data_IF_386769220370
#
_entry.id   IF_386769220370
#
_cell.length_a   1.000
_cell.length_b   1.000
_cell.length_c   1.000
_cell.angle_alpha   90.00
_cell.angle_beta   90.00
_cell.angle_gamma   90.00
#
_symmetry.space_group_name_H-M   'P 1'
#
loop_
_entity.id
_entity.type
_entity.pdbx_description
1 polymer ?
#
# COMPACT_ATOMS: atom_id res chain seq x y z
N UNK A 1 39.32 -30.54 23.88
CA UNK A 1 38.03 -30.11 23.51
C UNK A 1 38.02 -29.03 22.79
N UNK A 2 38.06 -28.50 21.49
CA UNK A 2 37.92 -27.38 21.51
C UNK A 2 36.97 -26.85 20.79
N UNK A 3 36.44 -25.31 21.65
CA UNK A 3 35.38 -24.77 21.77
C UNK A 3 35.18 -24.15 20.42
N UNK A 4 34.50 -24.35 19.37
CA UNK A 4 33.79 -23.57 18.47
C UNK A 4 33.30 -22.56 18.76
N UNK A 5 34.31 -21.55 18.06
CA UNK A 5 33.92 -20.17 18.09
C UNK A 5 32.46 -19.69 17.40
N UNK A 6 31.23 -19.57 17.88
CA UNK A 6 29.97 -19.15 17.60
C UNK A 6 30.47 -17.34 16.75
N UNK A 7 30.62 -18.11 15.26
CA UNK A 7 30.58 -16.66 14.40
C UNK A 7 29.16 -15.67 15.05
N UNK A 8 29.35 -14.44 15.98
CA UNK A 8 28.43 -13.73 15.32
C UNK A 8 28.44 -12.80 14.28
N UNK A 9 27.43 -14.17 13.24
CA UNK A 9 26.93 -13.25 12.07
C UNK A 9 26.13 -12.04 12.23
N UNK A 10 26.53 -10.94 11.72
CA UNK A 10 25.64 -9.79 11.81
C UNK A 10 24.28 -9.72 11.32
N UNK A 11 22.95 -10.27 12.11
CA UNK A 11 22.22 -10.41 11.76
C UNK A 11 21.62 -8.70 10.85
N UNK A 12 21.09 -9.35 9.62
CA UNK A 12 20.76 -8.34 8.82
C UNK A 12 19.21 -7.63 9.36
N UNK A 13 18.48 -6.42 9.42
CA UNK A 13 16.95 -6.34 9.50
C UNK A 13 16.16 -7.36 8.86
N UNK A 14 16.67 -7.31 8.04
CA UNK A 14 15.85 -8.97 7.14
C UNK A 14 15.68 -10.03 7.88
N UNK A 15 16.96 -10.55 8.34
CA UNK A 15 16.83 -11.72 9.41
C UNK A 15 16.10 -11.47 10.53
N UNK A 16 16.09 -10.30 11.32
CA UNK A 16 15.56 -9.88 12.31
C UNK A 16 13.68 -10.04 12.43
N UNK A 17 13.45 -9.65 11.23
CA UNK A 17 11.97 -9.43 11.06
C UNK A 17 11.27 -11.07 10.28
N UNK A 18 12.62 -12.27 9.93
CA UNK A 18 11.85 -13.16 9.48
C UNK A 18 11.83 -13.13 8.14
N UNK A 19 12.21 -12.02 7.35
CA UNK A 19 11.97 -11.95 6.15
C UNK A 19 13.03 -12.53 5.28
N UNK A 20 12.92 -13.56 4.59
CA UNK A 20 13.79 -14.26 3.48
C UNK A 20 13.62 -13.69 1.90
N UNK A 21 12.94 -13.24 1.38
CA UNK A 21 13.03 -12.89 0.11
C UNK A 21 11.59 -11.58 -0.19
N UNK A 22 11.77 -10.92 -1.12
CA UNK A 22 10.90 -9.97 -1.04
C UNK A 22 10.73 -9.98 -2.56
N UNK A 23 9.53 -10.47 -3.43
CA UNK A 23 9.35 -10.73 -4.74
C UNK A 23 8.19 -9.65 -4.98
N UNK A 24 8.07 -9.50 -6.87
CA UNK A 24 7.01 -8.63 -7.22
C UNK A 24 5.75 -8.77 -6.74
N UNK A 25 5.34 -10.25 -6.13
CA UNK A 25 4.06 -10.23 -5.65
C UNK A 25 3.60 -10.77 -4.34
N UNK A 26 4.52 -10.98 -3.13
CA UNK A 26 4.63 -11.19 -1.92
C UNK A 26 6.48 -10.79 -1.61
N UNK A 27 5.85 -11.09 -0.07
CA UNK A 27 6.98 -11.38 0.93
C UNK A 27 6.89 -12.45 1.45
N UNK A 28 8.57 -13.02 1.53
CA UNK A 28 8.38 -14.47 1.95
C UNK A 28 8.83 -14.77 3.18
N UNK A 29 8.15 -15.20 4.11
CA UNK A 29 8.80 -15.28 5.57
C UNK A 29 8.83 -16.58 6.10
N UNK A 30 9.46 -16.65 7.31
CA UNK A 30 9.66 -18.44 7.92
C UNK A 30 8.40 -18.53 7.99
N UNK A 31 7.39 -17.64 8.38
CA UNK A 31 5.70 -17.80 8.61
C UNK A 31 4.71 -18.41 7.59
N UNK A 32 5.57 -17.85 6.08
CA UNK A 32 4.71 -18.34 4.81
C UNK A 32 5.12 -17.08 3.95
N UNK A 33 4.38 -17.45 2.79
CA UNK A 33 4.21 -15.96 1.94
C UNK A 33 3.09 -15.35 2.58
N UNK A 34 3.55 -14.00 2.76
CA UNK A 34 2.81 -12.46 2.78
C UNK A 34 1.91 -11.82 1.24
N UNK A 35 1.34 -11.89 0.91
CA UNK A 35 0.52 -11.22 -0.69
C UNK A 35 -0.52 -9.80 0.58
N UNK A 36 0.18 -9.09 -0.30
CA UNK A 36 -0.51 -7.42 0.20
C UNK A 36 -1.96 -6.98 -0.99
N UNK A 37 -2.87 -6.85 -0.79
CA UNK A 37 -4.08 -6.22 -1.63
C UNK A 37 -4.41 -4.42 -0.68
N UNK A 38 -4.22 -3.78 -1.89
CA UNK A 38 -4.44 -2.43 -1.51
C UNK A 38 -6.63 -2.46 -1.69
N UNK A 39 -6.96 -1.66 -0.29
CA UNK A 39 -8.51 -1.79 -0.33
C UNK A 39 -8.32 -0.40 -0.95
N UNK A 40 -8.76 0.07 -2.17
CA UNK A 40 -9.79 0.92 -2.50
C UNK A 40 -10.67 1.75 -1.80
N UNK A 41 -10.64 2.74 -1.19
CA UNK A 41 -11.86 3.09 -0.36
C UNK A 41 -12.62 3.36 -1.36
N UNK A 42 -14.18 3.45 -1.26
CA UNK A 42 -15.53 4.26 -2.14
C UNK A 42 -16.17 4.78 -1.21
N UNK A 43 -16.71 6.16 -1.29
CA UNK A 43 -17.87 6.66 -0.32
C UNK A 43 -19.07 5.72 -0.95
N UNK A 44 -19.50 5.35 0.17
CA UNK A 44 -20.62 4.56 0.62
C UNK A 44 -21.70 5.44 0.73
N UNK A 45 -21.67 6.74 0.79
CA UNK A 45 -22.66 7.88 1.51
C UNK A 45 -23.51 8.06 0.09
N UNK A 46 -22.74 7.95 -1.30
CA UNK A 46 -23.37 8.45 -2.44
C UNK A 46 -23.38 7.04 -3.15
N UNK A 47 -23.45 5.67 -2.61
CA UNK A 47 -24.33 4.51 -3.24
C UNK A 47 -25.43 4.00 -2.78
N UNK A 48 -26.21 3.08 -3.42
CA UNK A 48 -27.52 3.30 -3.41
C UNK A 48 -27.65 1.29 -2.24
N UNK A 49 -28.59 1.80 -1.61
CA UNK A 49 -28.53 0.43 -0.45
C UNK A 49 -28.27 -0.98 -0.39
N UNK A 50 -28.48 -1.18 -2.48
CA UNK A 50 -28.29 -2.35 -3.09
C UNK A 50 -26.51 -2.55 -2.96
N UNK A 51 -26.07 -2.14 -3.71
CA UNK A 51 -24.53 -1.60 -3.78
C UNK A 51 -23.98 -1.76 -2.28
N UNK A 52 -24.74 -0.99 -1.55
CA UNK A 52 -23.58 -1.17 -0.15
C UNK A 52 -23.75 -2.51 0.76
N UNK A 53 -24.51 -2.89 0.54
CA UNK A 53 -25.34 -4.44 0.37
C UNK A 53 -24.22 -5.66 -0.31
N UNK A 54 -23.77 -5.26 -1.05
CA UNK A 54 -23.04 -6.15 -2.30
C UNK A 54 -21.93 -6.17 -1.71
N UNK A 55 -20.98 -4.66 -1.43
CA UNK A 55 -19.50 -5.01 -1.03
C UNK A 55 -19.89 -5.08 0.28
N UNK A 56 -20.85 -5.59 1.30
CA UNK A 56 -20.45 -5.99 3.13
C UNK A 56 -20.48 -7.19 2.16
N UNK A 57 -21.71 -7.90 1.65
CA UNK A 57 -21.50 -9.36 1.06
C UNK A 57 -19.80 -10.12 0.78
N UNK A 58 -19.32 -9.21 -0.10
CA UNK A 58 -18.04 -9.86 -1.19
C UNK A 58 -17.33 -9.43 0.09
N UNK A 59 -17.30 -8.48 1.35
CA UNK A 59 -16.02 -8.60 2.05
C UNK A 59 -16.20 -9.54 3.34
N UNK A 60 -17.32 -9.84 3.58
CA UNK A 60 -17.68 -11.05 4.43
C UNK A 60 -17.52 -12.34 3.64
N UNK A 61 -17.54 -12.71 2.47
CA UNK A 61 -17.12 -13.79 1.55
C UNK A 61 -15.79 -13.93 1.38
N UNK A 62 -14.83 -12.72 1.43
CA UNK A 62 -13.51 -12.81 1.08
C UNK A 62 -13.00 -12.78 2.78
N UNK A 63 -13.60 -12.81 4.01
CA UNK A 63 -13.19 -12.83 5.12
C UNK A 63 -13.07 -14.42 5.37
N UNK A 64 -14.55 -15.00 4.75
CA UNK A 64 -14.73 -16.53 5.45
C UNK A 64 -13.98 -17.37 5.07
N UNK A 65 -14.03 -17.18 3.30
CA UNK A 65 -13.08 -18.08 2.47
C UNK A 65 -11.28 -18.59 2.55
N UNK A 66 -11.00 -17.24 3.28
CA UNK A 66 -9.38 -16.98 4.19
C UNK A 66 -9.26 -17.20 5.06
N UNK A 67 -8.60 -18.74 5.62
CA UNK A 67 -8.23 -18.52 6.97
C UNK A 67 -7.29 -17.82 7.77
N UNK A 68 -6.45 -16.90 6.65
CA UNK A 68 -5.43 -16.40 7.38
C UNK A 68 -5.50 -15.37 6.62
N UNK A 69 -6.52 -13.94 6.80
CA UNK A 69 -6.56 -12.49 6.22
C UNK A 69 -6.44 -11.96 7.55
N UNK A 70 -5.75 -10.61 7.09
CA UNK A 70 -5.28 -9.52 8.30
C UNK A 70 -5.66 -8.48 7.47
N UNK A 71 -6.51 -7.65 8.30
CA UNK A 71 -6.98 -6.07 7.60
C UNK A 71 -5.81 -5.55 8.45
N UNK A 72 -5.05 -4.37 7.91
CA UNK A 72 -4.13 -3.60 8.21
C UNK A 72 -4.24 -2.23 7.77
N UNK A 73 -4.83 -0.98 8.62
CA UNK A 73 -4.82 -0.15 8.83
C UNK A 73 -3.58 0.84 8.51
N UNK A 74 -3.35 1.71 7.39
CA UNK A 74 -1.46 2.20 7.92
C UNK A 74 -2.07 3.57 7.54
N UNK A 75 -1.10 4.33 7.99
CA UNK A 75 -0.83 5.93 8.52
C UNK A 75 -0.54 6.14 6.90
N UNK A 76 -0.43 6.58 5.86
CA UNK A 76 0.77 7.15 4.92
C UNK A 76 0.56 8.75 4.62
N UNK A 77 1.76 8.60 4.03
CA UNK A 77 1.90 10.50 4.45
C UNK A 77 1.72 10.74 2.56
N UNK A 78 0.47 11.72 2.18
CA UNK A 78 -0.16 11.71 0.80
C UNK A 78 0.67 12.51 0.44
N UNK A 79 1.52 12.22 -0.86
CA UNK A 79 2.54 12.96 -1.32
C UNK A 79 1.84 13.99 -2.71
N UNK A 80 2.06 15.36 -2.90
CA UNK A 80 1.39 15.67 -4.32
C UNK A 80 2.75 16.36 -4.73
N UNK A 81 3.85 15.73 -4.51
CA UNK A 81 5.06 16.09 -5.56
C UNK A 81 4.76 15.93 -7.07
N UNK A 82 4.45 14.87 -7.37
CA UNK A 82 3.91 14.66 -8.96
C UNK A 82 2.76 15.94 -9.06
N UNK A 83 1.79 16.51 -8.57
CA UNK A 83 0.90 16.99 -8.24
C UNK A 83 1.73 18.58 -9.11
N UNK A 84 3.02 18.60 -7.93
CA UNK A 84 3.67 20.35 -8.00
C UNK A 84 4.75 20.11 -9.16
N UNK A 85 5.26 18.41 -9.77
CA UNK A 85 5.90 18.77 -11.12
C UNK A 85 5.31 19.15 -12.48
N UNK A 86 4.08 18.78 -11.96
CA UNK A 86 2.80 19.06 -12.82
C UNK A 86 2.68 20.77 -13.33
N UNK A 87 2.43 21.10 -12.39
CA UNK A 87 1.97 22.61 -12.42
C UNK A 87 3.24 23.47 -12.36
N UNK A 88 4.70 23.12 -11.95
CA UNK A 88 5.89 23.42 -12.36
C UNK A 88 5.98 23.32 -13.78
N UNK A 89 5.80 22.60 -14.23
CA UNK A 89 5.83 22.57 -15.89
C UNK A 89 4.93 23.11 -16.95
N UNK A 90 4.09 23.09 -16.58
CA UNK A 90 3.10 23.68 -17.14
C UNK A 90 3.20 25.18 -16.74
N UNK A 91 3.83 25.93 -15.80
CA UNK A 91 4.09 27.06 -15.63
C UNK A 91 4.83 27.70 -16.24
N UNK A 92 5.74 26.80 -16.71
CA UNK A 92 7.10 26.97 -17.89
C UNK A 92 6.58 26.97 -19.83
N UNK A 93 5.48 26.18 -20.07
CA UNK A 93 4.97 26.62 -20.79
C UNK A 93 4.16 27.61 -20.86
N UNK A 94 3.71 27.88 -19.86
CA UNK A 94 2.32 29.01 -20.27
C UNK A 94 2.93 30.41 -20.37
N UNK A 95 2.07 31.23 -21.50
CA UNK A 95 2.35 32.56 -21.77
C UNK A 95 2.02 33.56 -21.16
N UNK A 96 0.47 32.79 -20.59
CA UNK A 96 -0.69 34.46 -20.28
C UNK A 96 -0.22 33.81 -18.63
N UNK A 97 -0.09 35.56 -17.87
CA UNK A 97 0.60 35.68 -16.74
C UNK A 97 -0.50 35.51 -15.62
N UNK A 98 -1.31 35.77 -16.09
CA UNK A 98 -2.47 35.96 -14.75
C UNK A 98 -2.45 34.05 -14.81
N UNK A 99 -2.55 33.06 -16.06
CA UNK A 99 -2.72 31.68 -15.78
C UNK A 99 -1.28 31.20 -14.64
N UNK A 100 -0.51 31.94 -15.11
CA UNK A 100 0.87 31.18 -14.20
C UNK A 100 0.70 31.69 -12.97
N UNK A 101 0.51 33.09 -12.65
CA UNK A 101 -0.06 33.48 -11.15
C UNK A 101 -0.51 32.58 -10.52
N UNK A 102 -1.91 32.12 -11.29
CA UNK A 102 -2.76 30.96 -10.22
C UNK A 102 -2.44 29.66 -10.44
N UNK A 103 -1.52 29.37 -11.42
CA UNK A 103 -0.60 27.74 -11.54
C UNK A 103 0.58 27.68 -9.91
N UNK A 104 0.97 29.15 -9.69
CA UNK A 104 1.67 29.19 -8.57
C UNK A 104 0.72 29.33 -7.52
N UNK A 105 0.00 29.88 -7.21
CA UNK A 105 -1.14 30.22 -5.82
C UNK A 105 -1.40 28.32 -5.78
N UNK A 106 -2.25 27.73 -6.48
CA UNK A 106 -2.38 26.62 -6.40
C UNK A 106 -1.18 25.69 -6.26
N UNK A 107 -0.18 25.54 -6.72
CA UNK A 107 0.86 24.50 -5.62
C UNK A 107 1.68 25.04 -4.68
N UNK A 108 1.65 26.63 -4.42
CA UNK A 108 2.24 27.46 -2.90
C UNK A 108 1.39 26.19 -2.01
N UNK A 109 -0.51 26.47 -1.86
CA UNK A 109 -1.41 25.87 -1.90
C UNK A 109 -1.00 24.22 -1.31
N UNK A 110 -0.86 23.54 -2.47
CA UNK A 110 -0.38 22.06 -2.24
C UNK A 110 0.96 21.87 -1.39
N UNK A 111 1.93 22.39 -1.38
CA UNK A 111 3.14 22.68 -0.12
C UNK A 111 2.92 22.95 0.78
N UNK A 112 1.54 23.66 0.74
CA UNK A 112 1.34 24.31 2.51
C UNK A 112 0.66 23.05 2.76
N UNK A 113 -0.48 22.39 2.09
CA UNK A 113 -1.03 21.39 2.35
C UNK A 113 -0.22 20.27 2.71
N UNK A 114 0.34 19.69 1.56
CA UNK A 114 1.14 18.17 2.08
C UNK A 114 2.12 18.61 3.55
N UNK A 115 2.50 19.77 4.01
CA UNK A 115 2.89 19.53 5.61
C UNK A 115 1.96 19.50 6.61
N UNK A 116 0.55 19.88 6.38
CA UNK A 116 -0.80 19.97 6.98
C UNK A 116 -1.12 18.18 7.46
N UNK A 117 -1.31 17.98 6.24
CA UNK A 117 -2.32 16.29 5.86
C UNK A 117 -1.44 15.02 6.18
N UNK A 118 -0.79 15.41 7.56
CA UNK A 118 0.08 14.14 7.48
C UNK A 118 -0.08 12.87 7.85
N UNK A 119 -1.30 12.61 7.70
CA UNK A 119 -2.42 11.42 8.01
C UNK A 119 -3.79 11.14 7.00
N UNK A 120 -2.93 10.95 5.89
CA UNK A 120 -3.78 9.53 4.72
C UNK A 120 -3.70 8.31 5.39
N UNK A 121 -5.04 7.70 5.67
CA UNK A 121 -4.81 5.90 5.91
C UNK A 121 -5.12 5.74 4.87
N UNK A 122 -4.31 4.18 4.34
CA UNK A 122 -4.03 3.59 3.29
C UNK A 122 -4.63 2.13 4.21
N UNK A 123 -5.83 1.25 3.67
CA UNK A 123 -5.85 -0.38 4.03
C UNK A 123 -5.18 -1.44 2.93
N UNK A 124 -5.19 -2.16 3.74
CA UNK A 124 -4.33 -3.72 3.10
C UNK A 124 -5.52 -4.81 3.69
N UNK A 125 -5.69 -5.32 2.81
CA UNK A 125 -5.87 -6.48 3.40
C UNK A 125 -4.58 -7.84 2.92
N UNK A 126 -3.93 -8.53 3.75
CA UNK A 126 -2.82 -9.26 4.16
C UNK A 126 -3.18 -10.42 4.16
N UNK A 127 -2.80 -11.60 3.12
CA UNK A 127 -3.11 -13.04 3.09
C UNK A 127 -2.02 -13.47 3.49
N UNK A 128 -1.90 -14.54 4.41
CA UNK A 128 -0.81 -15.30 4.71
C UNK A 128 -0.79 -16.46 3.95
N UNK A 129 0.05 -16.95 2.75
CA UNK A 129 -0.26 -18.12 2.34
C UNK A 129 0.91 -19.29 3.15
N UNK A 130 0.20 -20.38 3.53
CA UNK A 130 1.25 -21.36 4.34
C UNK A 130 1.20 -22.47 3.22
N UNK A 131 2.99 -22.49 2.67
CA UNK A 131 3.48 -24.09 1.97
C UNK A 131 2.59 -24.28 0.35
N UNK A 132 1.78 -23.22 0.01
CA UNK A 132 0.96 -23.25 -1.22
C UNK A 132 2.51 -23.20 -2.34
N UNK A 133 2.36 -24.10 -3.65
CA UNK A 133 2.93 -23.76 -4.50
C UNK A 133 2.94 -22.15 -5.45
N UNK A 134 3.57 -21.60 -6.08
CA UNK A 134 3.72 -20.52 -6.32
C UNK A 134 2.57 -20.46 -7.63
N UNK A 135 2.52 -21.39 -8.19
CA UNK A 135 0.93 -21.38 -9.27
C UNK A 135 -0.25 -22.09 -8.36
N UNK A 136 -0.11 -22.45 -7.56
CA UNK A 136 -1.27 -21.97 -6.91
C UNK A 136 -1.95 -21.13 -6.44
N UNK A 137 -0.82 -20.73 -5.30
CA UNK A 137 -0.80 -19.31 -4.75
C UNK A 137 -1.17 -18.40 -6.23
N UNK A 138 -0.75 -18.04 -7.27
CA UNK A 138 -1.20 -16.82 -8.34
C UNK A 138 -2.91 -17.32 -8.92
N UNK A 139 -3.15 -18.45 -8.70
CA UNK A 139 -4.63 -19.22 -9.39
C UNK A 139 -5.57 -18.88 -7.86
N UNK A 140 -5.01 -18.45 -6.53
CA UNK A 140 -6.11 -18.42 -5.25
C UNK A 140 -6.17 -17.03 -5.31
N UNK A 141 -4.89 -16.24 -5.74
CA UNK A 141 -4.92 -14.75 -5.76
C UNK A 141 -5.60 -13.70 -7.03
N UNK A 142 -5.52 -14.76 -7.80
CA UNK A 142 -6.49 -14.17 -9.30
C UNK A 142 -7.88 -14.11 -9.55
N UNK A 143 -8.56 -14.76 -8.53
CA UNK A 143 -9.74 -15.35 -8.40
C UNK A 143 -10.84 -14.29 -7.55
#
# INVERSE_FOLDING_TARGET
>A
MKKQKKDKRRQSTQDLLGVKKITDYCISTDAGDLVFYIIKPTNISVLPAGAVSAKIRALQNTLSAQAGVELLAMNSRESFNATCLFYHDRMQAEQNPAIRELLEQDRAFLDEKQVQMTLAREFYLAVRLKNEKPDTAYTLLST
#
